data_IF_504282792287
#
_entry.id   IF_504282792287
#
_cell.length_a   1.000
_cell.length_b   1.000
_cell.length_c   1.000
_cell.angle_alpha   90.00
_cell.angle_beta   90.00
_cell.angle_gamma   90.00
#
_symmetry.space_group_name_H-M   'P 1'
#
loop_
_entity.id
_entity.type
_entity.pdbx_description
1 polymer ?
#
# COMPACT_ATOMS: atom_id res chain seq x y z
N UNK A 1 -4.91 -0.20 -28.32
CA UNK A 1 -5.00 -0.95 -27.07
C UNK A 1 -5.52 0.12 -25.86
N UNK A 2 -6.58 -0.08 -24.89
CA UNK A 2 -7.07 0.51 -24.32
C UNK A 2 -5.62 1.02 -22.95
N UNK A 3 -5.45 1.99 -22.49
CA UNK A 3 -4.29 2.50 -21.64
C UNK A 3 -4.86 2.05 -20.25
N UNK A 4 -3.66 1.77 -19.38
CA UNK A 4 -4.65 1.60 -18.19
C UNK A 4 -5.35 2.03 -17.17
N UNK A 5 -4.99 3.36 -17.51
CA UNK A 5 -6.05 4.03 -16.60
C UNK A 5 -7.33 3.55 -17.06
N UNK A 6 -7.79 4.09 -18.52
CA UNK A 6 -8.96 3.42 -18.95
C UNK A 6 -9.62 2.13 -18.81
N UNK A 7 -8.85 1.31 -18.70
CA UNK A 7 -9.07 -0.10 -17.96
C UNK A 7 -9.63 0.07 -16.87
N UNK A 8 -8.43 0.92 -16.40
CA UNK A 8 -9.09 1.31 -14.77
C UNK A 8 -10.54 1.32 -14.37
N UNK A 9 -10.86 2.61 -15.37
CA UNK A 9 -12.15 3.53 -15.24
C UNK A 9 -13.16 3.18 -15.22
N UNK A 10 -12.86 1.69 -16.18
CA UNK A 10 -14.34 0.93 -17.11
C UNK A 10 -14.44 -0.43 -16.00
N UNK A 11 -13.84 -0.91 -15.09
CA UNK A 11 -13.94 -1.95 -13.97
C UNK A 11 -14.71 -1.78 -13.21
N UNK A 12 -15.61 -2.42 -13.17
CA UNK A 12 -16.36 -2.88 -11.87
C UNK A 12 -16.49 -3.41 -11.02
N UNK A 13 -15.94 -2.14 -9.94
CA UNK A 13 -15.11 -2.37 -8.58
C UNK A 13 -16.59 -3.29 -7.84
N UNK A 14 -16.56 -4.56 -7.28
CA UNK A 14 -16.90 -4.67 -5.61
C UNK A 14 -16.83 -3.51 -4.81
N UNK A 15 -17.87 -3.37 -3.92
CA UNK A 15 -17.59 -3.23 -2.54
C UNK A 15 -17.04 -3.55 -1.88
N UNK A 16 -16.15 -3.02 -1.24
CA UNK A 16 -14.84 -3.90 -0.30
C UNK A 16 -15.36 -4.98 0.60
N UNK A 17 -16.58 -4.51 1.39
CA UNK A 17 -16.97 -5.30 2.05
C UNK A 17 -17.44 -6.73 1.57
N UNK A 18 -18.07 -7.03 -0.10
CA UNK A 18 -17.81 -8.40 -0.76
C UNK A 18 -16.69 -8.69 -1.20
N UNK A 19 -15.33 -7.96 -0.99
CA UNK A 19 -14.12 -8.56 -1.15
C UNK A 19 -13.69 -8.79 -0.08
N UNK A 20 -13.61 -8.24 0.93
CA UNK A 20 -13.49 -8.82 2.62
C UNK A 20 -14.43 -10.32 3.06
N UNK A 21 -15.45 -10.43 2.31
CA UNK A 21 -16.44 -11.34 2.56
C UNK A 21 -15.65 -13.19 1.85
N UNK A 22 -15.31 -12.89 1.10
CA UNK A 22 -14.01 -14.14 0.64
C UNK A 22 -13.19 -14.43 1.23
N UNK A 23 -12.62 -13.47 2.17
CA UNK A 23 -11.75 -13.75 3.32
C UNK A 23 -12.62 -14.21 4.54
N UNK A 24 -13.42 -14.61 4.80
CA UNK A 24 -14.51 -15.01 5.95
C UNK A 24 -14.20 -13.54 6.92
N UNK A 25 -13.92 -12.46 6.53
CA UNK A 25 -13.98 -11.82 7.28
C UNK A 25 -15.75 -11.20 7.35
N UNK A 26 -16.13 -10.31 8.69
CA UNK A 26 -16.95 -8.93 8.75
C UNK A 26 -17.08 -7.69 8.34
N UNK A 27 -17.79 -7.01 8.65
CA UNK A 27 -18.22 -5.58 8.67
C UNK A 27 -17.38 -5.20 9.59
N UNK A 28 -17.70 -5.53 11.21
CA UNK A 28 -17.20 -5.42 12.10
C UNK A 28 -15.53 -5.83 12.10
N UNK A 29 -14.97 -6.23 11.34
CA UNK A 29 -13.50 -6.64 11.27
C UNK A 29 -12.99 -5.52 10.20
N UNK A 30 -13.30 -4.54 9.87
CA UNK A 30 -13.07 -3.04 8.83
C UNK A 30 -13.43 -2.15 9.27
N UNK A 31 -12.71 -0.62 9.15
CA UNK A 31 -12.85 0.43 8.72
C UNK A 31 -12.67 1.00 7.77
N UNK A 32 -13.97 1.40 7.13
CA UNK A 32 -14.51 1.72 5.90
C UNK A 32 -13.78 3.11 5.46
N UNK A 33 -12.89 2.98 4.19
CA UNK A 33 -12.43 4.45 3.54
C UNK A 33 -13.27 4.64 1.99
N UNK A 34 -14.26 5.10 2.21
CA UNK A 34 -15.28 4.92 1.31
C UNK A 34 -15.87 3.46 0.85
N UNK A 35 -16.28 3.19 -0.49
CA UNK A 35 -17.29 2.21 -1.01
C UNK A 35 -15.79 0.56 -1.37
N UNK A 36 -14.58 1.29 -1.49
CA UNK A 36 -14.13 0.76 -2.09
C UNK A 36 -12.59 0.13 -1.69
N UNK A 37 -12.57 0.38 -0.59
CA UNK A 37 -11.24 0.74 0.50
C UNK A 37 -11.92 0.28 1.76
N UNK A 38 -10.91 -0.49 2.63
CA UNK A 38 -10.84 -0.16 3.99
C UNK A 38 -9.39 -0.82 4.82
N UNK A 39 -9.14 -0.30 5.99
CA UNK A 39 -8.49 -0.49 7.06
C UNK A 39 -9.05 -2.23 7.79
N UNK A 40 -7.95 -2.96 8.15
CA UNK A 40 -8.38 -4.17 9.06
C UNK A 40 -7.96 -3.84 10.56
N UNK A 41 -9.37 -4.15 11.22
CA UNK A 41 -9.06 -3.81 12.50
C UNK A 41 -8.10 -4.34 13.69
N UNK A 42 -7.87 -3.50 14.68
CA UNK A 42 -6.47 -4.68 15.07
C UNK A 42 -7.23 -5.42 16.25
N UNK A 43 -8.60 -5.76 16.26
CA UNK A 43 -9.21 -6.65 16.60
C UNK A 43 -9.26 -8.07 16.03
N UNK A 44 -9.07 -8.04 14.87
CA UNK A 44 -9.31 -8.97 13.70
C UNK A 44 -8.08 -9.61 13.40
N UNK A 45 -6.69 -8.30 13.70
CA UNK A 45 -5.48 -8.97 13.84
C UNK A 45 -5.29 -9.77 14.73
N UNK A 46 -5.56 -9.58 16.03
CA UNK A 46 -5.87 -10.10 17.72
C UNK A 46 -5.85 -11.53 17.07
N UNK A 47 -7.46 -11.38 16.43
CA UNK A 47 -8.20 -12.88 16.53
C UNK A 47 -7.08 -14.11 15.66
N UNK A 48 -6.78 -13.66 14.40
CA UNK A 48 -6.16 -14.47 13.52
C UNK A 48 -5.14 -14.83 14.03
N UNK A 49 -4.57 -14.46 14.97
CA UNK A 49 -2.87 -14.68 15.41
C UNK A 49 -2.31 -15.85 15.60
N UNK A 50 -3.07 -16.40 15.94
CA UNK A 50 -3.18 -18.40 16.24
C UNK A 50 -3.65 -19.14 14.80
N UNK A 51 -3.94 -18.55 14.26
CA UNK A 51 -4.40 -19.50 12.95
C UNK A 51 -2.94 -19.78 12.57
N UNK A 52 -2.87 -21.23 11.86
CA UNK A 52 -1.95 -21.31 10.82
C UNK A 52 -1.39 -20.59 9.88
N UNK A 53 -0.25 -20.33 9.41
CA UNK A 53 0.48 -19.43 7.90
C UNK A 53 -0.29 -20.09 6.65
N UNK A 54 -0.29 -19.72 5.65
CA UNK A 54 -0.72 -19.74 4.70
C UNK A 54 0.63 -20.16 3.68
N UNK A 55 0.65 -20.62 2.18
CA UNK A 55 1.94 -20.69 1.22
C UNK A 55 2.18 -18.97 1.03
N UNK A 56 3.73 -18.38 1.98
CA UNK A 56 4.20 -17.65 0.88
C UNK A 56 5.21 -17.48 -0.50
N UNK A 57 4.57 -16.83 -1.05
CA UNK A 57 5.23 -16.81 -2.83
C UNK A 57 6.03 -15.64 -2.86
N UNK A 58 6.71 -15.52 -3.09
CA UNK A 58 7.80 -14.17 -3.18
C UNK A 58 8.00 -14.18 -4.55
N UNK A 59 7.66 -12.67 -5.10
CA UNK A 59 7.69 -12.18 -6.94
C UNK A 59 8.93 -11.91 -6.76
N UNK A 60 10.12 -11.92 -7.64
CA UNK A 60 11.12 -11.35 -7.69
C UNK A 60 11.18 -10.98 -9.19
N UNK A 61 12.33 -10.35 -9.47
CA UNK A 61 12.71 -9.60 -10.66
C UNK A 61 14.34 -10.26 -11.00
N UNK A 62 14.82 -10.21 -12.18
CA UNK A 62 16.18 -9.61 -12.83
C UNK A 62 16.61 -7.84 -12.18
N UNK A 63 17.89 -7.94 -12.36
CA UNK A 63 18.09 -6.21 -12.52
C UNK A 63 17.43 -5.31 -13.33
N UNK A 64 16.67 -4.33 -13.26
CA UNK A 64 15.93 -3.49 -13.33
C UNK A 64 16.42 -2.89 -14.79
N UNK A 65 15.38 -2.71 -16.28
CA UNK A 65 16.78 -2.04 -17.39
C UNK A 65 15.27 -1.23 -17.87
N UNK A 66 15.52 -0.45 -19.07
CA UNK A 66 14.86 0.26 -19.37
C UNK A 66 13.80 0.20 -20.02
N UNK A 67 13.41 -1.37 -20.18
CA UNK A 67 12.15 -2.51 -21.44
C UNK A 67 11.28 -2.32 -19.98
N UNK A 68 11.41 -1.77 -18.81
CA UNK A 68 10.80 -2.95 -17.96
C UNK A 68 10.24 -4.45 -17.52
N UNK A 69 10.39 -4.98 -16.50
CA UNK A 69 10.64 -6.24 -16.00
C UNK A 69 8.95 -6.74 -15.86
N UNK A 70 7.89 -5.72 -15.77
CA UNK A 70 6.76 -6.17 -15.59
C UNK A 70 6.45 -7.05 -13.98
N UNK A 71 7.35 -6.95 -12.95
CA UNK A 71 7.24 -7.25 -11.75
C UNK A 71 5.97 -7.31 -11.43
N UNK A 72 5.13 -6.10 -10.70
CA UNK A 72 3.65 -5.81 -10.42
C UNK A 72 2.60 -6.81 -10.95
N UNK A 73 2.78 -6.65 -12.11
CA UNK A 73 1.82 -7.01 -13.05
C UNK A 73 2.01 -8.43 -13.03
N UNK A 74 2.69 -9.34 -13.09
CA UNK A 74 3.08 -10.86 -12.21
C UNK A 74 2.31 -10.74 -11.07
N UNK A 75 3.07 -10.25 -10.17
CA UNK A 75 2.08 -10.46 -9.09
C UNK A 75 0.60 -10.29 -8.64
N UNK A 76 0.24 -9.49 -9.55
CA UNK A 76 -1.33 -9.14 -9.56
C UNK A 76 -1.65 -10.06 -10.56
N UNK A 77 -1.19 -10.73 -12.01
CA UNK A 77 -1.90 -11.52 -12.37
C UNK A 77 -1.88 -12.80 -11.79
N UNK A 78 -0.42 -13.52 -11.11
CA UNK A 78 -0.32 -14.62 -10.68
C UNK A 78 -1.94 -15.00 -9.12
N UNK A 79 -1.90 -14.36 -8.72
CA UNK A 79 -3.03 -13.69 -7.50
C UNK A 79 -4.47 -14.07 -8.30
N UNK A 80 -5.09 -13.39 -9.14
CA UNK A 80 -5.84 -13.71 -10.12
C UNK A 80 -5.82 -14.92 -10.92
N UNK A 81 -4.60 -15.54 -11.34
CA UNK A 81 -5.00 -17.06 -12.00
C UNK A 81 -5.02 -17.72 -10.74
N UNK A 82 -4.59 -17.65 -9.27
CA UNK A 82 -4.87 -18.64 -8.45
C UNK A 82 -6.22 -18.36 -7.72
N UNK A 83 -6.99 -17.11 -7.76
CA UNK A 83 -8.45 -17.15 -7.56
C UNK A 83 -9.37 -17.57 -8.64
N UNK A 84 -8.63 -17.86 -9.81
CA UNK A 84 -9.38 -18.75 -11.20
C UNK A 84 -9.13 -20.37 -10.84
N UNK A 85 -8.36 -20.35 -10.26
CA UNK A 85 -8.26 -22.00 -10.21
C UNK A 85 -8.88 -22.15 -8.08
N UNK A 86 -10.52 -21.42 -8.12
CA UNK A 86 -10.71 -21.69 -6.64
C UNK A 86 -9.29 -21.48 -5.60
N UNK A 87 -8.68 -21.17 -5.70
CA UNK A 87 -7.99 -20.78 -4.32
C UNK A 87 -7.71 -19.49 -3.53
N UNK A 88 -8.26 -19.65 -2.33
CA UNK A 88 -8.05 -18.78 -1.54
C UNK A 88 -6.67 -17.90 -1.65
N UNK A 89 -6.28 -16.98 -2.07
CA UNK A 89 -5.17 -16.05 -2.12
C UNK A 89 -5.54 -15.03 -2.03
N UNK A 90 -4.57 -14.28 -1.15
CA UNK A 90 -4.41 -12.45 -1.35
C UNK A 90 -2.95 -12.09 -1.59
N UNK A 91 -2.70 -10.89 -2.78
CA UNK A 91 -1.48 -10.40 -2.97
C UNK A 91 -1.19 -9.19 -1.50
N UNK A 92 0.07 -8.89 -1.98
CA UNK A 92 0.69 -8.12 -0.37
C UNK A 92 1.60 -6.85 -1.69
N UNK A 93 1.02 -5.74 -1.35
CA UNK A 93 1.74 -4.63 -2.27
C UNK A 93 2.41 -3.48 -1.72
N UNK A 94 3.51 -2.63 -1.94
CA UNK A 94 3.45 -1.37 -1.00
C UNK A 94 2.85 -0.16 -1.96
N UNK A 95 2.24 0.57 -1.03
CA UNK A 95 2.04 1.65 -1.43
C UNK A 95 2.79 2.70 -2.32
N UNK A 96 2.43 3.13 -3.49
CA UNK A 96 3.35 4.15 -4.17
C UNK A 96 3.39 5.29 -3.41
N UNK A 97 4.83 6.38 -3.63
CA UNK A 97 4.81 7.54 -3.43
C UNK A 97 3.73 8.35 -4.07
N UNK A 98 3.16 9.80 -3.34
CA UNK A 98 2.86 10.99 -3.92
C UNK A 98 3.81 11.55 -5.11
N UNK A 99 4.95 11.65 -4.37
CA UNK A 99 5.29 12.69 -5.53
C UNK A 99 5.85 12.02 -7.06
N UNK A 100 6.27 11.22 -7.14
CA UNK A 100 6.57 10.45 -8.07
C UNK A 100 5.08 10.33 -9.75
N UNK A 101 4.14 10.73 -8.63
CA UNK A 101 2.83 10.87 -9.66
C UNK A 101 2.79 12.63 -10.79
N UNK A 102 3.20 13.59 -9.85
CA UNK A 102 3.39 14.85 -10.24
C UNK A 102 4.87 14.83 -11.20
N UNK A 103 5.39 13.99 -11.23
CA UNK A 103 6.70 14.00 -12.23
C UNK A 103 6.37 12.92 -13.68
N UNK A 104 7.25 12.17 -13.58
CA UNK A 104 7.80 11.34 -14.80
C UNK A 104 6.85 9.81 -14.92
N UNK A 105 6.69 9.34 -13.70
CA UNK A 105 5.81 7.97 -13.18
C UNK A 105 4.36 8.16 -12.68
N UNK A 106 3.67 7.67 -13.63
CA UNK A 106 2.33 7.42 -13.19
C UNK A 106 1.75 6.18 -13.63
N UNK A 107 1.41 6.07 -12.31
CA UNK A 107 0.51 4.45 -12.21
C UNK A 107 1.37 3.81 -11.32
N UNK A 108 0.90 2.86 -10.08
CA UNK A 108 1.65 2.15 -9.75
C UNK A 108 1.04 0.89 -9.22
N UNK A 109 0.16 0.04 -9.67
CA UNK A 109 -0.57 -1.42 -9.30
C UNK A 109 -0.70 -2.07 -10.20
N UNK A 110 0.29 -2.33 -11.20
CA UNK A 110 0.18 -3.34 -12.23
C UNK A 110 -0.09 -3.01 -13.75
N UNK A 111 -0.66 -3.24 -14.55
CA UNK A 111 -0.66 -2.81 -15.43
C UNK A 111 -1.67 -4.15 -16.55
N UNK A 112 -2.52 -3.26 -17.56
CA UNK A 112 -3.34 -4.07 -18.58
C UNK A 112 -4.61 -4.54 -17.63
N UNK A 113 -4.57 -5.86 -17.91
CA UNK A 113 -5.76 -6.49 -17.32
C UNK A 113 -5.18 -6.83 -15.87
N UNK A 114 -4.38 -6.59 -15.57
CA UNK A 114 -3.78 -6.91 -14.24
C UNK A 114 -3.18 -5.50 -12.93
N UNK A 115 -4.10 -5.21 -12.50
CA UNK A 115 -4.58 -4.26 -11.85
C UNK A 115 -4.94 -4.36 -10.80
N UNK A 116 -4.70 -3.40 -9.59
CA UNK A 116 -4.93 -3.04 -8.35
C UNK A 116 -5.68 -2.09 -8.62
N UNK A 117 -7.23 -1.41 -7.72
CA UNK A 117 -7.93 -0.69 -8.08
C UNK A 117 -8.85 -0.14 -6.62
N UNK A 118 -9.45 1.20 -6.45
CA UNK A 118 -8.92 1.88 -7.61
C UNK A 118 -8.09 3.07 -7.50
N UNK A 119 -7.52 2.84 -9.20
CA UNK A 119 -5.88 3.29 -9.14
C UNK A 119 -5.68 4.62 -8.83
N UNK A 120 -6.86 5.50 -8.48
CA UNK A 120 -6.48 6.78 -8.65
C UNK A 120 -6.29 7.16 -7.31
N UNK A 121 -6.71 6.64 -6.38
CA UNK A 121 -6.90 6.63 -4.90
C UNK A 121 -5.48 5.82 -4.32
N UNK A 122 -5.25 5.15 -4.87
CA UNK A 122 -4.43 4.22 -4.61
C UNK A 122 -2.69 5.22 -4.84
N UNK A 123 -2.88 5.81 -6.12
CA UNK A 123 -1.60 6.58 -6.71
C UNK A 123 -1.81 8.48 -5.96
N UNK A 124 -2.70 8.25 -5.01
CA UNK A 124 -2.84 9.56 -4.17
C UNK A 124 -2.63 9.68 -2.85
N UNK A 125 -3.66 9.97 -2.22
CA UNK A 125 -4.04 9.90 -0.85
C UNK A 125 -3.89 8.69 0.00
N UNK A 126 -4.29 7.54 -1.18
CA UNK A 126 -5.07 6.40 -0.15
C UNK A 126 -5.57 6.45 0.65
N UNK A 127 -5.42 5.71 1.91
CA UNK A 127 -5.62 5.99 3.04
C UNK A 127 -5.26 6.75 4.51
N UNK A 128 -3.88 7.49 4.08
CA UNK A 128 -3.34 8.55 4.66
C UNK A 128 -1.70 8.11 5.06
N UNK A 129 -1.80 7.07 5.32
CA UNK A 129 -0.23 6.17 5.48
C UNK A 129 0.85 6.83 5.97
N UNK A 130 1.04 7.54 4.49
CA UNK A 130 2.16 8.80 4.21
C UNK A 130 1.97 9.88 5.24
N UNK A 131 0.87 10.44 4.92
CA UNK A 131 0.80 11.29 5.48
C UNK A 131 0.79 10.98 7.66
N UNK A 132 0.79 9.72 7.73
CA UNK A 132 0.92 9.63 9.25
C UNK A 132 2.29 9.88 9.21
N UNK A 133 2.95 8.87 8.39
CA UNK A 133 4.80 8.52 8.53
C UNK A 133 5.34 10.51 8.97
N UNK A 134 4.60 11.32 7.57
CA UNK A 134 5.22 12.19 7.42
C UNK A 134 4.94 13.17 8.63
N UNK A 135 3.71 13.26 9.47
CA UNK A 135 3.57 13.93 10.35
C UNK A 135 4.29 13.02 11.24
N UNK A 136 4.94 11.97 11.90
CA UNK A 136 5.53 11.43 12.91
C UNK A 136 6.99 11.45 12.62
N UNK A 137 7.48 11.85 11.47
CA UNK A 137 8.94 12.08 10.92
C UNK A 137 9.38 13.33 10.94
N UNK A 138 8.34 14.27 11.07
CA UNK A 138 8.52 15.99 11.28
C UNK A 138 8.25 16.34 12.76
N UNK A 139 7.17 15.42 13.38
CA UNK A 139 7.31 15.69 14.86
C UNK A 139 8.31 15.62 15.66
N UNK A 140 9.31 14.63 15.32
CA UNK A 140 10.50 13.64 15.82
C UNK A 140 11.34 15.13 15.16
N UNK A 141 11.55 15.61 14.30
CA UNK A 141 12.35 16.60 14.17
C UNK A 141 11.77 17.94 15.11
N UNK A 142 10.89 18.32 14.48
CA UNK A 142 10.53 19.46 15.73
C UNK A 142 10.90 19.51 17.08
N UNK A 143 11.09 18.28 17.86
CA UNK A 143 10.66 17.64 19.06
C UNK A 143 12.24 18.00 18.95
N UNK A 144 13.13 17.55 18.55
CA UNK A 144 15.31 17.47 18.17
C UNK A 144 15.20 19.33 18.49
N UNK A 145 14.78 19.60 17.18
CA UNK A 145 14.93 21.47 17.27
C UNK A 145 14.68 22.50 18.58
N UNK A 146 13.07 22.03 18.84
CA UNK A 146 12.45 22.51 20.29
C UNK A 146 13.52 22.31 21.16
N UNK A 147 14.30 21.11 21.59
CA UNK A 147 14.81 20.34 22.67
C UNK A 147 16.43 21.20 23.02
N UNK A 148 16.68 21.63 21.59
CA UNK A 148 18.13 22.03 21.62
C UNK A 148 18.03 23.95 21.72
N UNK A 149 16.32 24.41 21.08
CA UNK A 149 16.41 25.94 21.37
C UNK A 149 15.76 26.26 22.65
N UNK A 150 15.73 24.83 23.86
CA UNK A 150 14.91 25.32 24.83
C UNK A 150 16.20 25.02 25.96
N UNK A 151 17.77 24.80 25.65
CA UNK A 151 18.93 24.71 26.35
C UNK A 151 19.53 23.64 26.05
N UNK A 152 19.33 22.97 25.29
CA UNK A 152 19.87 21.57 24.45
C UNK A 152 20.68 21.17 25.89
N UNK A 153 19.56 20.35 26.87
CA UNK A 153 20.12 19.32 28.44
C UNK A 153 21.19 18.35 27.84
N UNK A 154 20.67 17.82 26.95
CA UNK A 154 21.36 16.63 26.28
C UNK A 154 22.94 16.70 25.49
N UNK A 155 22.85 18.26 25.46
CA UNK A 155 24.30 18.57 24.70
C UNK A 155 24.42 18.31 23.49
N UNK A 156 23.35 17.89 22.22
CA UNK A 156 23.49 17.58 21.53
C UNK A 156 24.58 18.56 20.39
N UNK A 157 25.04 18.43 19.40
CA UNK A 157 25.88 18.85 18.74
C UNK A 157 25.41 18.84 17.42
N UNK A 158 24.95 20.11 16.64
CA UNK A 158 24.03 20.48 15.66
C UNK A 158 24.55 20.03 14.33
N UNK A 159 25.88 19.67 14.38
CA UNK A 159 26.64 19.50 13.22
C UNK A 159 26.03 17.59 12.59
N UNK A 160 25.93 17.22 13.90
CA UNK A 160 26.41 15.64 14.05
C UNK A 160 24.73 14.91 13.84
N UNK A 161 23.74 15.60 13.84
CA UNK A 161 22.33 15.19 13.47
C UNK A 161 21.81 14.90 12.25
N UNK A 162 21.81 13.82 11.99
CA UNK A 162 21.49 12.66 10.98
C UNK A 162 19.95 12.51 10.76
N UNK A 163 19.29 13.20 11.43
CA UNK A 163 17.42 12.75 11.46
C UNK A 163 17.30 13.78 10.14
N UNK A 164 16.19 13.24 9.13
CA UNK A 164 15.88 14.08 8.16
C UNK A 164 14.48 14.01 8.04
#
# INVERSE_FOLDING_TARGET
>A
MKTDIEIAQEAELKPITEVAELLDMTMDDLELYGKYKAKISDEYLKKIEKNEDGKLILVTAINPTPAGEGKTTTSVGLGQAFGRLGLKSVIALREPSLGPCFGIKGGAAGGGMAQVVPMEDLNLHFTGDFHAITSANNLCAALLDNHIQQGNELGIDTRQIVWK
#
